data_IF_832754682309
#
_entry.id   IF_832754682309
#
_cell.length_a   1.000
_cell.length_b   1.000
_cell.length_c   1.000
_cell.angle_alpha   90.00
_cell.angle_beta   90.00
_cell.angle_gamma   90.00
#
_symmetry.space_group_name_H-M   'P 1'
#
loop_
_entity.id
_entity.type
_entity.pdbx_description
1 polymer ?
#
# COMPACT_ATOMS: atom_id res chain seq x y z
N UNK A 1 12.54 23.13 -7.09
CA UNK A 1 13.00 23.55 -5.59
C UNK A 1 12.21 24.74 -5.16
N UNK A 2 11.80 25.63 -5.92
CA UNK A 2 11.55 26.81 -5.84
C UNK A 2 10.13 27.12 -4.92
N UNK A 3 9.25 26.16 -5.93
CA UNK A 3 7.92 25.38 -5.66
C UNK A 3 7.52 24.50 -4.41
N UNK A 4 9.01 24.00 -3.86
CA UNK A 4 8.74 23.11 -2.74
C UNK A 4 9.10 24.00 -1.65
N UNK A 5 9.73 24.71 -1.52
CA UNK A 5 10.07 25.21 -0.64
C UNK A 5 8.99 26.15 0.05
N UNK A 6 8.25 27.26 -0.84
CA UNK A 6 7.03 27.91 -0.34
C UNK A 6 5.90 27.33 0.33
N UNK A 7 5.51 25.34 -0.41
CA UNK A 7 4.65 25.43 0.30
C UNK A 7 5.03 24.51 1.57
N UNK A 8 6.00 24.04 1.89
CA UNK A 8 6.78 23.44 3.71
C UNK A 8 7.09 24.55 4.55
N UNK A 9 6.93 26.00 3.98
CA UNK A 9 6.94 26.68 5.06
C UNK A 9 5.65 26.85 5.86
N UNK A 10 4.53 26.46 5.54
CA UNK A 10 3.33 26.72 5.90
C UNK A 10 2.63 25.56 6.50
N UNK A 11 3.29 24.40 6.94
CA UNK A 11 3.33 23.38 7.49
C UNK A 11 3.59 23.39 9.01
N UNK A 12 2.84 23.41 10.01
CA UNK A 12 3.44 23.08 11.47
C UNK A 12 2.96 22.20 12.37
N UNK A 13 2.30 21.03 11.42
CA UNK A 13 2.06 19.68 11.54
C UNK A 13 3.63 18.73 11.76
N UNK A 14 3.53 17.97 12.79
CA UNK A 14 4.95 17.71 12.95
C UNK A 14 5.08 16.01 11.73
N UNK A 15 3.82 15.55 11.31
CA UNK A 15 3.77 14.34 10.96
C UNK A 15 3.92 14.73 9.25
N UNK A 16 3.19 16.34 8.63
CA UNK A 16 3.29 16.40 7.32
C UNK A 16 5.01 17.68 7.09
N UNK A 17 5.53 17.82 8.03
CA UNK A 17 6.68 17.75 8.32
C UNK A 17 7.33 16.44 8.18
N UNK A 18 7.30 15.31 8.40
CA UNK A 18 8.19 14.37 8.31
C UNK A 18 7.95 13.76 6.44
N UNK A 19 6.47 13.84 6.21
CA UNK A 19 6.52 13.37 4.82
C UNK A 19 6.79 14.16 3.82
N UNK A 20 7.09 15.96 4.32
CA UNK A 20 7.54 16.52 3.59
C UNK A 20 9.19 16.47 3.27
N UNK A 21 9.86 16.00 4.86
CA UNK A 21 11.15 16.09 4.43
C UNK A 21 11.30 14.36 3.78
N UNK A 22 11.03 13.89 3.96
CA UNK A 22 10.63 12.41 3.00
C UNK A 22 10.39 12.65 1.60
N UNK A 23 9.98 13.18 1.10
CA UNK A 23 9.54 14.04 -0.19
C UNK A 23 10.77 14.71 -0.88
N UNK A 24 11.29 15.37 -0.15
CA UNK A 24 12.22 16.49 -0.59
C UNK A 24 13.33 15.28 -0.39
N UNK A 25 13.70 14.66 0.27
CA UNK A 25 15.03 13.97 0.50
C UNK A 25 15.12 13.06 -0.89
N UNK A 26 14.03 12.30 -0.74
CA UNK A 26 13.58 11.00 -2.29
C UNK A 26 14.07 11.84 -3.53
N UNK A 27 13.46 13.37 -3.75
CA UNK A 27 13.75 14.34 -4.89
C UNK A 27 14.91 14.68 -4.75
N UNK A 28 15.77 14.91 -3.76
CA UNK A 28 17.41 15.54 -3.59
C UNK A 28 17.91 13.94 -4.01
N UNK A 29 17.73 12.93 -3.75
CA UNK A 29 18.66 11.93 -3.89
C UNK A 29 17.87 10.94 -5.66
N UNK A 30 17.11 11.15 -6.34
CA UNK A 30 16.36 11.12 -7.28
C UNK A 30 15.40 11.92 -7.99
N UNK A 31 16.09 12.84 -8.61
CA UNK A 31 15.00 14.15 -9.35
C UNK A 31 14.14 12.87 -10.37
N UNK A 32 12.41 13.32 -10.17
CA UNK A 32 11.63 12.92 -10.44
C UNK A 32 11.04 11.28 -10.23
N UNK A 33 11.57 11.13 -8.64
CA UNK A 33 10.52 10.18 -7.80
C UNK A 33 9.22 10.48 -7.64
N UNK A 34 9.01 11.60 -7.41
CA UNK A 34 7.41 11.83 -7.12
C UNK A 34 7.23 13.14 -8.44
N UNK A 35 5.82 12.54 -9.00
CA UNK A 35 5.47 13.42 -9.52
C UNK A 35 5.19 15.16 -9.10
N UNK A 36 4.96 15.89 -9.80
CA UNK A 36 4.86 17.21 -10.00
C UNK A 36 3.24 17.23 -9.51
N UNK A 37 1.79 16.37 -9.74
CA UNK A 37 0.64 15.98 -9.13
C UNK A 37 0.84 15.16 -7.94
N UNK A 38 2.09 15.04 -7.25
CA UNK A 38 2.00 14.24 -5.92
C UNK A 38 2.54 15.54 -5.10
N UNK A 39 3.45 16.39 -5.51
CA UNK A 39 3.75 17.56 -4.65
C UNK A 39 2.71 18.24 -4.24
N UNK A 40 2.28 18.66 -5.29
CA UNK A 40 0.93 19.48 -5.13
C UNK A 40 -0.16 19.15 -3.90
N UNK A 41 -0.58 17.69 -4.13
CA UNK A 41 -1.44 16.48 -3.41
C UNK A 41 -0.85 16.86 -1.69
N UNK A 42 0.37 16.53 -1.65
CA UNK A 42 0.97 16.67 -0.24
C UNK A 42 1.00 17.94 -0.14
N UNK A 43 0.76 19.08 -0.65
CA UNK A 43 0.91 20.70 -0.43
C UNK A 43 -0.88 20.71 0.03
N UNK A 44 -1.90 20.36 -0.77
CA UNK A 44 -3.30 20.68 -0.22
C UNK A 44 -3.51 19.41 0.82
N UNK A 45 -3.14 18.42 1.21
CA UNK A 45 -3.56 17.53 2.07
C UNK A 45 -3.32 17.97 3.71
N UNK A 46 -4.57 17.58 4.21
CA UNK A 46 -4.57 17.85 5.74
C UNK A 46 -4.22 16.49 6.48
N UNK A 47 -4.07 16.95 7.62
CA UNK A 47 -3.72 15.57 8.73
C UNK A 47 -4.69 14.62 8.86
N UNK A 48 -6.03 14.68 8.70
CA UNK A 48 -6.97 13.76 8.74
C UNK A 48 -6.61 12.38 7.38
N UNK A 49 -6.41 13.52 6.07
CA UNK A 49 -6.26 12.82 5.37
C UNK A 49 -4.86 11.59 5.25
N UNK A 50 -4.27 13.23 5.35
CA UNK A 50 -2.58 11.61 6.17
C UNK A 50 -2.67 10.65 6.85
N UNK A 51 -3.00 10.77 7.88
CA UNK A 51 -3.42 9.76 8.92
C UNK A 51 -4.42 9.10 8.78
N UNK A 52 -5.53 8.99 7.92
CA UNK A 52 -6.42 7.94 7.47
C UNK A 52 -5.29 7.53 6.28
N UNK A 53 -4.80 7.82 5.29
CA UNK A 53 -3.89 7.26 4.21
C UNK A 53 -2.93 6.03 5.04
N UNK A 54 -2.26 6.62 6.26
CA UNK A 54 -1.55 5.85 6.93
C UNK A 54 -1.63 4.60 7.16
N UNK A 55 -2.64 4.93 8.10
CA UNK A 55 -3.69 3.69 8.36
C UNK A 55 -4.35 3.01 7.49
N UNK A 56 -4.34 3.78 6.53
CA UNK A 56 -5.00 3.00 4.99
C UNK A 56 -3.97 1.49 4.88
N UNK A 57 -2.72 2.20 4.47
CA UNK A 57 -1.71 1.72 4.01
C UNK A 57 -1.18 0.56 4.95
N UNK A 58 -1.44 -0.26 6.13
CA UNK A 58 -1.79 -1.35 7.08
C UNK A 58 -1.29 -2.58 5.87
N UNK A 59 -3.05 -2.12 4.89
CA UNK A 59 -3.23 -2.98 4.50
C UNK A 59 -2.36 -3.48 2.87
N UNK A 60 -1.27 -3.15 2.86
CA UNK A 60 -0.76 -3.41 1.64
C UNK A 60 0.54 -4.25 1.97
N UNK A 61 0.11 -5.25 0.82
CA UNK A 61 1.49 -6.15 0.63
C UNK A 61 2.20 -5.74 -0.62
N UNK A 62 3.55 -6.10 -0.52
CA UNK A 62 4.60 -6.16 -1.97
C UNK A 62 4.19 -7.28 -3.10
N UNK A 63 3.45 -6.83 -3.69
CA UNK A 63 3.11 -8.52 -5.08
C UNK A 63 3.97 -7.81 -6.48
N UNK A 64 5.06 -7.68 -6.63
CA UNK A 64 6.06 -6.75 -7.67
C UNK A 64 6.01 -5.20 -7.37
N UNK A 65 4.72 -4.88 -6.70
CA UNK A 65 4.61 -3.76 -6.25
C UNK A 65 3.76 -3.20 -4.95
N UNK A 66 3.43 -1.88 -4.42
CA UNK A 66 2.60 -2.25 -3.51
C UNK A 66 1.34 -2.30 -3.74
N UNK A 67 0.53 -3.21 -3.31
CA UNK A 67 -0.82 -3.91 -3.65
C UNK A 67 -1.30 -3.49 -2.34
N UNK A 68 -2.46 -2.66 -2.50
CA UNK A 68 -3.31 -3.15 -0.97
C UNK A 68 -4.25 -3.90 -1.15
N UNK A 69 -4.72 -4.83 -0.19
CA UNK A 69 -5.68 -6.05 -0.43
C UNK A 69 -6.45 -5.67 0.72
N UNK A 70 -7.93 -5.65 -0.08
CA UNK A 70 -8.76 -4.83 0.56
C UNK A 70 -10.52 -6.13 -0.18
N UNK A 71 -10.02 -7.10 0.17
CA UNK A 71 -11.49 -7.84 -0.27
C UNK A 71 -12.49 -7.53 0.07
N UNK A 72 -13.36 -7.37 1.55
CA UNK A 72 -14.60 -6.79 1.60
C UNK A 72 -14.49 -5.85 3.04
N UNK A 73 -15.27 -4.41 2.44
CA UNK A 73 -14.88 -3.70 3.22
C UNK A 73 -15.54 -3.61 4.27
N UNK A 74 -16.88 -4.48 4.68
CA UNK A 74 -17.56 -4.44 5.78
C UNK A 74 -16.75 -5.47 6.92
N UNK A 75 -15.69 -5.91 6.46
CA UNK A 75 -14.88 -6.74 7.40
C UNK A 75 -14.72 -6.28 8.69
N UNK A 76 -15.00 -6.62 9.60
CA UNK A 76 -14.00 -6.03 10.87
C UNK A 76 -12.13 -5.78 11.02
N UNK A 77 -11.91 -6.97 10.22
CA UNK A 77 -10.21 -6.42 9.88
C UNK A 77 -9.80 -4.87 9.55
N UNK A 78 -11.01 -4.41 8.82
CA UNK A 78 -10.20 -3.14 8.22
C UNK A 78 -11.52 -1.95 8.66
N UNK A 79 -12.80 -2.52 9.40
CA UNK A 79 -13.93 -1.38 10.17
C UNK A 79 -13.15 -1.17 11.55
N UNK A 80 -12.64 -2.19 12.23
CA UNK A 80 -12.00 -1.39 13.65
C UNK A 80 -10.92 -0.35 13.57
N UNK A 81 -10.28 -0.22 12.23
CA UNK A 81 -9.06 0.51 11.95
C UNK A 81 -9.65 1.95 11.11
N UNK A 82 -10.98 1.61 11.21
CA UNK A 82 -11.37 2.93 10.62
C UNK A 82 -11.61 3.08 9.11
N UNK A 83 -11.42 1.41 8.66
CA UNK A 83 -11.04 1.65 6.92
C UNK A 83 -12.54 1.18 6.71
N UNK A 84 -13.53 1.84 6.27
CA UNK A 84 -15.06 1.33 5.76
C UNK A 84 -15.28 1.76 4.44
N UNK A 85 -16.55 1.49 3.80
CA UNK A 85 -16.73 2.13 2.49
C UNK A 85 -16.72 3.87 2.40
N UNK A 86 -17.18 4.62 3.28
CA UNK A 86 -16.98 5.92 3.38
C UNK A 86 -15.74 5.97 3.30
N UNK A 87 -14.52 5.81 4.46
CA UNK A 87 -13.51 6.40 4.07
C UNK A 87 -12.33 5.85 3.06
N UNK A 88 -12.92 4.53 2.16
CA UNK A 88 -12.32 4.15 1.22
C UNK A 88 -12.73 5.27 -0.26
N UNK A 89 -14.01 5.53 -0.09
CA UNK A 89 -14.47 6.28 -1.06
C UNK A 89 -14.37 7.87 -0.60
N UNK A 90 -13.69 8.01 -0.04
CA UNK A 90 -12.83 9.67 0.60
C UNK A 90 -11.32 9.38 -0.10
N UNK A 91 -10.56 8.32 0.50
CA UNK A 91 -9.12 8.15 -0.26
C UNK A 91 -9.09 8.05 -2.03
N UNK A 92 -10.20 7.46 -2.92
CA UNK A 92 -10.56 7.65 -4.05
C UNK A 92 -10.90 8.72 -4.65
N UNK A 93 -11.77 9.65 -3.77
CA UNK A 93 -12.20 11.17 -4.26
C UNK A 93 -10.97 12.35 -4.11
N UNK A 94 -10.23 11.70 -3.07
CA UNK A 94 -9.09 12.82 -3.14
C UNK A 94 -7.62 11.80 -4.02
N UNK A 95 -7.82 11.20 -4.56
CA UNK A 95 -6.91 10.57 -5.60
C UNK A 95 -5.75 9.98 -5.44
N UNK A 96 -5.58 9.12 -3.94
CA UNK A 96 -4.81 8.48 -3.38
C UNK A 96 -4.82 7.04 -3.36
N UNK A 97 -6.10 6.85 -3.98
CA UNK A 97 -6.34 5.17 -4.22
C UNK A 97 -7.47 5.36 -5.64
N UNK A 98 -7.74 3.96 -6.26
CA UNK A 98 -9.04 3.92 -6.73
C UNK A 98 -10.04 2.45 -6.34
N UNK A 99 -11.14 3.17 -6.30
CA UNK A 99 -11.87 1.40 -5.86
C UNK A 99 -13.31 1.56 -6.69
N UNK A 100 -13.08 -0.19 -6.84
CA UNK A 100 -14.10 -0.92 -7.80
C UNK A 100 -14.90 -1.57 -6.64
N UNK A 101 -15.74 -0.96 -6.36
CA UNK A 101 -17.02 -1.87 -5.50
C UNK A 101 -17.62 -2.95 -5.63
N UNK A 102 -18.09 -3.34 -7.23
CA UNK A 102 -18.36 -5.03 -7.73
C UNK A 102 -17.69 -5.73 -8.24
N UNK A 103 -16.67 -5.43 -9.01
CA UNK A 103 -15.44 -6.27 -9.76
C UNK A 103 -14.75 -6.44 -9.18
N UNK A 104 -13.75 -5.31 -8.38
CA UNK A 104 -12.20 -5.25 -7.95
C UNK A 104 -11.20 -5.46 -8.43
N UNK A 105 -10.23 -5.51 -8.46
CA UNK A 105 -9.12 -5.93 -9.18
C UNK A 105 -8.45 -6.94 -8.71
N UNK A 106 -7.43 -7.73 -9.51
CA UNK A 106 -6.88 -8.90 -9.85
C UNK A 106 -5.41 -8.73 -10.88
N UNK A 107 -4.31 -9.14 -10.64
CA UNK A 107 -3.36 -9.07 -10.43
C UNK A 107 -2.86 -10.64 -11.77
N UNK A 108 -2.37 -10.52 -12.83
CA UNK A 108 -2.56 -11.30 -13.97
C UNK A 108 -0.87 -11.33 -14.87
N UNK A 109 -0.74 -12.24 -15.18
CA UNK A 109 0.60 -12.95 -16.09
C UNK A 109 1.66 -13.36 -14.53
N UNK A 110 1.33 -13.70 -13.69
CA UNK A 110 2.26 -14.17 -12.50
C UNK A 110 2.59 -15.73 -12.94
N UNK A 111 3.61 -15.96 -12.46
CA UNK A 111 4.79 -17.42 -12.59
C UNK A 111 4.31 -18.31 -11.80
N UNK A 112 4.56 -19.39 -12.26
CA UNK A 112 4.36 -20.67 -11.21
C UNK A 112 4.44 -20.19 -9.10
N UNK A 113 5.60 -19.80 -9.48
CA UNK A 113 5.98 -18.89 -7.92
C UNK A 113 6.52 -17.50 -8.07
N UNK A 114 6.05 -16.99 -7.16
CA UNK A 114 6.57 -15.54 -6.73
C UNK A 114 6.64 -15.37 -5.29
N UNK A 115 7.71 -14.64 -4.80
CA UNK A 115 7.92 -13.66 -3.21
C UNK A 115 7.22 -12.97 -3.44
N UNK A 116 6.27 -12.54 -1.86
CA UNK A 116 5.46 -11.45 -2.37
C UNK A 116 5.86 -11.32 -0.46
N UNK A 117 5.92 -10.06 0.13
CA UNK A 117 6.51 -9.49 0.91
C UNK A 117 5.67 -8.32 1.55
N UNK A 118 5.29 -8.84 2.93
CA UNK A 118 4.68 -7.87 3.90
C UNK A 118 5.46 -7.28 4.43
N UNK A 119 5.45 -5.88 4.69
CA UNK A 119 6.03 -4.94 5.50
C UNK A 119 8.06 -6.10 5.88
N UNK A 120 8.53 -6.05 4.46
CA UNK A 120 9.70 -6.45 4.67
C UNK A 120 9.80 -8.25 4.85
N UNK A 121 8.84 -9.12 5.22
CA UNK A 121 8.74 -10.30 5.88
C UNK A 121 8.39 -10.87 4.11
N UNK A 122 9.21 -11.94 3.79
CA UNK A 122 9.17 -12.37 2.57
C UNK A 122 7.86 -14.01 2.91
N UNK A 123 7.41 -14.05 1.78
CA UNK A 123 6.23 -15.51 1.71
C UNK A 123 6.36 -15.58 0.22
N UNK A 124 6.64 -17.15 0.14
CA UNK A 124 6.70 -17.99 -0.84
C UNK A 124 4.97 -18.35 -1.28
N UNK A 125 4.81 -17.51 -2.95
CA UNK A 125 3.13 -17.81 -3.24
C UNK A 125 3.25 -19.07 -4.59
N UNK A 126 2.88 -20.09 -4.20
CA UNK A 126 2.78 -21.24 -5.43
C UNK A 126 1.51 -21.17 -5.68
N UNK A 127 1.65 -20.96 -7.31
CA UNK A 127 0.52 -20.59 -7.89
C UNK A 127 -0.27 -21.85 -8.46
N UNK A 128 -1.38 -22.29 -9.07
CA UNK A 128 -1.98 -23.47 -9.44
C UNK A 128 -0.57 -23.81 -11.38
N UNK A 129 -1.24 -22.74 -12.07
CA UNK A 129 -0.16 -23.22 -13.38
C UNK A 129 1.08 -22.50 -13.39
N UNK A 130 1.77 -23.43 -14.38
CA UNK A 130 3.16 -23.02 -14.89
C UNK A 130 3.07 -21.06 -15.04
N UNK A 131 2.54 -20.96 -15.74
CA UNK A 131 2.39 -19.72 -16.17
C UNK A 131 1.24 -18.86 -16.34
N UNK A 132 1.07 -17.52 -16.43
CA UNK A 132 -0.17 -17.04 -16.36
C UNK A 132 -1.17 -16.78 -15.57
N UNK A 133 -0.71 -17.14 -14.18
CA UNK A 133 -1.55 -16.81 -13.33
C UNK A 133 -2.16 -15.94 -13.04
N UNK A 134 -3.12 -15.70 -12.05
CA UNK A 134 -3.77 -14.91 -11.45
C UNK A 134 -3.84 -14.15 -10.09
N UNK A 135 -3.83 -13.38 -9.22
CA UNK A 135 -4.49 -13.06 -7.98
C UNK A 135 -5.43 -12.11 -7.67
N UNK A 136 -6.79 -12.22 -7.12
CA UNK A 136 -7.32 -10.80 -6.62
C UNK A 136 -6.70 -10.55 -5.78
N UNK A 137 -6.52 -9.02 -5.86
CA UNK A 137 -6.21 -8.04 -4.88
C UNK A 137 -7.02 -7.16 -3.77
N UNK A 138 -8.66 -7.66 -4.49
CA UNK A 138 -9.50 -7.00 -3.40
C UNK A 138 -10.13 -5.89 -4.47
N UNK A 139 -11.24 -4.67 -3.83
CA UNK A 139 -11.23 -3.50 -4.12
C UNK A 139 -10.79 -2.06 -4.59
N UNK A 140 -8.97 -2.24 -4.54
CA UNK A 140 -8.37 -0.88 -4.43
C UNK A 140 -7.51 -1.01 -4.83
N UNK A 141 -6.77 -0.40 -5.34
CA UNK A 141 -5.47 -0.15 -6.45
C UNK A 141 -4.96 1.01 -5.76
N UNK A 142 -3.79 1.26 -5.87
CA UNK A 142 -2.98 2.71 -5.59
C UNK A 142 -3.37 3.51 -6.66
N UNK A 143 -3.41 4.63 -6.77
CA UNK A 143 -3.15 5.72 -8.20
C UNK A 143 -1.59 6.06 -8.08
N UNK A 144 -0.91 6.99 -8.56
CA UNK A 144 0.27 7.12 -9.05
C UNK A 144 0.72 7.69 -7.63
N UNK A 145 -0.45 8.50 -7.29
CA UNK A 145 0.54 9.51 -5.88
C UNK A 145 0.33 8.34 -5.02
N UNK A 146 -0.37 7.55 -4.58
CA UNK A 146 -0.53 6.46 -3.66
C UNK A 146 0.63 5.71 -3.76
N UNK A 147 0.94 4.93 -4.63
CA UNK A 147 2.30 4.53 -5.03
C UNK A 147 3.75 5.04 -4.31
N UNK A 148 3.55 6.33 -4.89
CA UNK A 148 4.45 7.29 -4.75
C UNK A 148 4.66 7.90 -2.91
N UNK A 149 3.31 7.35 -2.18
CA UNK A 149 3.22 8.53 -0.79
C UNK A 149 3.56 6.83 0.08
N UNK A 150 3.17 5.71 -0.61
CA UNK A 150 2.82 4.20 0.63
C UNK A 150 4.33 4.47 1.16
N UNK A 151 5.28 4.22 0.52
CA UNK A 151 6.91 4.18 0.91
C UNK A 151 7.15 5.32 1.56
N UNK A 152 6.24 6.22 2.03
CA UNK A 152 6.99 7.35 2.99
C UNK A 152 6.10 7.94 4.40
N UNK A 153 4.89 7.18 3.94
CA UNK A 153 3.56 7.64 5.08
C UNK A 153 3.89 6.87 6.21
N UNK A 154 4.52 5.81 6.36
CA UNK A 154 4.71 5.93 7.96
C UNK A 154 4.34 4.32 8.26
N UNK A 155 3.27 3.63 7.68
CA UNK A 155 2.25 2.65 8.10
C UNK A 155 3.15 1.29 8.52
N UNK A 156 2.60 1.01 9.56
CA UNK A 156 3.36 -0.02 10.78
C UNK A 156 2.56 -1.43 9.97
N UNK A 157 3.40 -2.56 10.34
CA UNK A 157 2.87 -4.09 10.26
C UNK A 157 1.68 -4.33 11.26
N UNK A 158 0.72 -4.89 10.68
CA UNK A 158 -0.85 -5.30 11.45
C UNK A 158 -0.34 -6.96 11.56
N UNK A 159 -0.73 -7.70 12.66
CA UNK A 159 -0.56 -8.58 12.66
C UNK A 159 -1.65 -9.75 12.01
N UNK A 160 -2.69 -9.26 12.39
CA UNK A 160 -3.76 -9.76 12.52
C UNK A 160 -4.19 -9.87 10.97
N UNK A 161 -3.89 -8.82 10.24
CA UNK A 161 -4.17 -8.48 8.90
C UNK A 161 -3.52 -9.31 7.86
N UNK A 162 -2.14 -9.90 8.59
CA UNK A 162 -1.34 -10.19 8.03
C UNK A 162 -1.80 -12.00 7.59
N UNK A 163 -2.36 -12.34 8.70
CA UNK A 163 -2.98 -13.68 8.60
C UNK A 163 -4.10 -13.93 8.13
N UNK A 164 -5.36 -12.70 8.27
CA UNK A 164 -6.33 -12.13 7.58
C UNK A 164 -6.08 -12.80 5.62
N UNK A 165 -4.61 -11.82 5.61
CA UNK A 165 -4.37 -11.90 4.14
C UNK A 165 -3.83 -13.50 3.78
N UNK A 166 -3.50 -13.68 4.27
CA UNK A 166 -2.98 -15.12 4.16
C UNK A 166 -3.89 -16.16 3.74
N UNK A 167 -4.70 -16.14 4.65
CA UNK A 167 -6.26 -17.07 4.47
C UNK A 167 -7.22 -16.47 3.48
N UNK A 168 -7.37 -15.14 2.72
CA UNK A 168 -7.51 -14.52 1.66
C UNK A 168 -7.25 -15.23 0.81
N UNK A 169 -5.61 -15.30 0.72
CA UNK A 169 -5.46 -15.57 -0.54
C UNK A 169 -5.06 -16.92 -0.85
N UNK A 170 -4.90 -18.08 0.30
CA UNK A 170 -4.67 -19.05 0.47
C UNK A 170 -6.39 -19.59 -0.31
N UNK A 171 -7.49 -19.29 -0.12
CA UNK A 171 -8.68 -18.98 -0.81
C UNK A 171 -8.60 -19.31 -2.43
N UNK A 172 -7.58 -18.70 -2.86
CA UNK A 172 -7.61 -18.55 -4.56
C UNK A 172 -6.72 -19.93 -5.07
N UNK A 173 -6.28 -21.05 -4.23
CA UNK A 173 -5.80 -22.05 -4.55
C UNK A 173 -4.39 -21.58 -5.06
N UNK A 174 -4.04 -20.67 -4.15
CA UNK A 174 -2.32 -20.28 -3.89
C UNK A 174 -1.81 -20.63 -2.67
N UNK A 175 -1.06 -22.11 -2.62
CA UNK A 175 0.14 -22.27 -1.72
C UNK A 175 0.69 -21.22 -1.20
N UNK A 176 0.93 -20.76 0.10
CA UNK A 176 1.56 -19.74 0.75
C UNK A 176 2.91 -20.24 1.29
N UNK A 177 4.25 -19.80 1.41
CA UNK A 177 4.94 -20.76 2.91
C UNK A 177 5.93 -19.95 3.11
N UNK A 178 6.04 -19.97 4.52
CA UNK A 178 7.10 -18.76 4.54
C UNK A 178 8.62 -18.97 4.27
N UNK A 179 9.71 -18.58 4.36
CA UNK A 179 10.35 -18.35 4.12
C UNK A 179 11.08 -18.59 5.66
N UNK A 180 11.10 -19.95 6.65
CA UNK A 180 12.03 -19.62 7.78
C UNK A 180 13.37 -19.61 7.48
N UNK A 181 14.30 -18.49 7.91
CA UNK A 181 15.54 -18.50 7.42
C UNK A 181 16.19 -19.76 8.29
N UNK A 182 16.57 -20.83 7.43
CA UNK A 182 17.26 -21.80 7.62
C UNK A 182 18.41 -21.36 8.81
N UNK A 183 18.16 -21.82 9.80
CA UNK A 183 19.67 -21.91 11.30
C UNK A 183 20.25 -22.49 10.39
N UNK A 184 21.67 -21.47 10.14
CA UNK A 184 22.86 -22.55 9.67
C UNK A 184 23.60 -22.56 11.36
N UNK A 185 23.50 -23.84 11.53
CA UNK A 185 24.18 -23.83 12.78
C UNK A 185 25.82 -24.17 11.96
N UNK A 186 26.16 -23.18 12.22
CA UNK A 186 28.20 -23.26 12.79
C UNK A 186 28.32 -23.03 14.14
#
# INVERSE_FOLDING_TARGET
MAHFFDKCDKVSDKQMQSLWSSLLAGEATRPGTYSKRTVDFVASMDKKDADLFTNFCQFTWMIGDATPLVFDTDNEIYTKHGINFTSIKHLDSIGLISFESVSGYRKMGLPKQAAIFYYGQPTIAEFPNDKDNEIKTGKVLFTQAGQQLVSICGAQRNQEFYEYAIEQISKQKITLSSLIPNKRVN
#
